data_IF_425370159950
#
_entry.id   IF_425370159950
#
_cell.length_a   1.000
_cell.length_b   1.000
_cell.length_c   1.000
_cell.angle_alpha   90.00
_cell.angle_beta   90.00
_cell.angle_gamma   90.00
#
_symmetry.space_group_name_H-M   'P 1'
#
loop_
_entity.id
_entity.type
_entity.pdbx_description
1 polymer ?
2 non-polymer ?
3 non-polymer ?
4 water ?
#
# COMPACT_ATOMS: atom_id res chain seq x y z
N UNK A 4 21.24 5.23 -10.65
CA UNK A 4 19.87 4.93 -10.23
C UNK A 4 19.54 3.43 -10.39
N UNK A 5 20.51 2.57 -9.96
CA UNK A 5 20.41 1.12 -10.03
C UNK A 5 19.95 0.55 -8.70
N UNK A 6 18.93 -0.33 -8.68
CA UNK A 6 18.37 -0.78 -7.40
C UNK A 6 19.29 -1.75 -6.66
N UNK A 7 19.29 -1.63 -5.33
CA UNK A 7 20.11 -2.42 -4.44
C UNK A 7 19.23 -3.18 -3.44
N UNK A 8 19.76 -4.23 -2.82
CA UNK A 8 18.94 -4.99 -1.84
C UNK A 8 18.40 -4.13 -0.71
N UNK A 9 19.15 -3.12 -0.28
CA UNK A 9 18.69 -2.26 0.80
C UNK A 9 17.47 -1.45 0.41
N UNK A 10 17.26 -1.24 -0.90
CA UNK A 10 16.05 -0.55 -1.35
C UNK A 10 14.80 -1.39 -1.13
N UNK A 11 14.93 -2.71 -0.94
CA UNK A 11 13.83 -3.58 -0.58
C UNK A 11 12.67 -3.49 -1.58
N UNK A 12 12.99 -3.40 -2.87
CA UNK A 12 11.94 -3.32 -3.88
C UNK A 12 11.29 -4.68 -4.07
N UNK A 13 9.97 -4.71 -4.19
CA UNK A 13 9.32 -5.99 -4.45
C UNK A 13 8.10 -5.79 -5.32
N UNK A 14 7.67 -6.88 -5.93
CA UNK A 14 6.55 -6.88 -6.86
C UNK A 14 5.66 -8.07 -6.56
N UNK A 15 4.35 -7.89 -6.73
CA UNK A 15 3.46 -9.02 -6.75
C UNK A 15 3.53 -9.78 -8.06
N UNK A 16 3.31 -11.09 -7.99
CA UNK A 16 3.33 -11.89 -9.20
C UNK A 16 2.26 -11.43 -10.18
N UNK A 17 1.15 -10.92 -9.65
CA UNK A 17 0.01 -10.52 -10.45
C UNK A 17 0.22 -9.18 -11.16
N UNK A 18 1.31 -8.48 -10.87
CA UNK A 18 1.57 -7.19 -11.50
C UNK A 18 2.18 -7.40 -12.89
N UNK A 19 3.46 -7.80 -12.94
CA UNK A 19 4.08 -8.11 -14.23
C UNK A 19 3.40 -9.28 -14.93
N UNK A 20 2.70 -10.15 -14.19
CA UNK A 20 1.97 -11.25 -14.78
C UNK A 20 0.56 -10.93 -15.23
N UNK A 21 0.11 -9.69 -15.08
CA UNK A 21 -1.24 -9.32 -15.52
C UNK A 21 -1.41 -9.52 -17.01
N UNK A 22 -2.52 -10.15 -17.41
CA UNK A 22 -2.76 -10.45 -18.81
C UNK A 22 -3.42 -9.30 -19.58
N UNK A 23 -3.95 -8.30 -18.86
CA UNK A 23 -4.47 -7.06 -19.43
C UNK A 23 -5.81 -7.27 -20.12
N UNK A 24 -6.61 -8.16 -19.56
CA UNK A 24 -8.02 -8.27 -19.92
C UNK A 24 -8.76 -7.22 -19.10
N UNK A 25 -9.41 -6.27 -19.76
CA UNK A 25 -10.10 -5.23 -19.01
C UNK A 25 -11.63 -5.36 -19.19
N UNK A 26 -12.36 -4.32 -18.75
CA UNK A 26 -13.82 -4.36 -18.81
C UNK A 26 -14.34 -4.46 -20.25
N UNK A 27 -13.53 -4.11 -21.23
CA UNK A 27 -14.01 -3.99 -22.59
C UNK A 27 -13.17 -4.75 -23.61
N UNK A 28 -12.34 -5.69 -23.19
CA UNK A 28 -11.49 -6.34 -24.16
C UNK A 28 -10.77 -7.56 -23.64
N UNK A 29 -10.25 -8.34 -24.58
CA UNK A 29 -9.58 -9.58 -24.26
C UNK A 29 -8.18 -9.34 -23.73
N UNK A 30 -7.62 -10.38 -23.12
CA UNK A 30 -6.22 -10.37 -22.72
C UNK A 30 -5.32 -10.13 -23.94
N UNK A 31 -4.25 -9.35 -23.72
CA UNK A 31 -3.26 -9.09 -24.74
C UNK A 31 -1.91 -9.76 -24.47
N UNK A 32 -1.70 -10.34 -23.29
CA UNK A 32 -0.48 -11.09 -23.04
C UNK A 32 -0.83 -12.48 -22.51
N UNK A 33 0.02 -13.44 -22.83
CA UNK A 33 -0.20 -14.81 -22.39
C UNK A 33 0.12 -14.96 -20.90
N UNK A 34 -0.38 -16.01 -20.26
CA UNK A 34 -0.02 -16.26 -18.86
C UNK A 34 1.49 -16.37 -18.69
N UNK A 35 1.98 -15.76 -17.61
CA UNK A 35 3.40 -15.68 -17.34
C UNK A 35 3.76 -16.68 -16.25
N UNK A 36 4.77 -17.50 -16.50
CA UNK A 36 5.20 -18.49 -15.52
C UNK A 36 5.80 -17.77 -14.33
N UNK A 37 5.28 -17.96 -13.10
CA UNK A 37 5.88 -17.31 -11.93
C UNK A 37 7.37 -17.57 -11.80
N UNK A 38 7.84 -18.75 -12.23
CA UNK A 38 9.26 -19.06 -12.23
C UNK A 38 10.03 -18.04 -13.06
N UNK A 39 9.50 -17.69 -14.24
CA UNK A 39 10.19 -16.69 -15.06
C UNK A 39 10.15 -15.32 -14.38
N UNK A 40 9.02 -14.95 -13.78
CA UNK A 40 8.95 -13.68 -13.06
C UNK A 40 10.00 -13.60 -11.97
N UNK A 41 10.19 -14.68 -11.19
CA UNK A 41 11.16 -14.63 -10.11
C UNK A 41 12.56 -14.41 -10.66
N UNK A 42 12.91 -15.06 -11.77
CA UNK A 42 14.22 -14.87 -12.35
C UNK A 42 14.37 -13.49 -12.96
N UNK A 43 13.36 -13.02 -13.70
CA UNK A 43 13.49 -11.72 -14.35
C UNK A 43 13.52 -10.59 -13.31
N UNK A 44 12.71 -10.70 -12.26
CA UNK A 44 12.75 -9.68 -11.21
C UNK A 44 14.08 -9.69 -10.49
N UNK A 45 14.64 -10.87 -10.20
CA UNK A 45 15.93 -10.94 -9.53
C UNK A 45 17.00 -10.26 -10.36
N UNK A 46 16.98 -10.51 -11.68
CA UNK A 46 17.97 -9.96 -12.59
C UNK A 46 17.91 -8.44 -12.62
N UNK A 47 16.72 -7.85 -12.43
CA UNK A 47 16.52 -6.41 -12.44
C UNK A 47 16.84 -5.74 -11.11
N UNK A 48 17.17 -6.52 -10.09
CA UNK A 48 17.49 -5.93 -8.80
C UNK A 48 16.37 -5.94 -7.80
N UNK A 49 15.23 -6.54 -8.10
CA UNK A 49 14.20 -6.67 -7.08
C UNK A 49 14.72 -7.52 -5.93
N UNK A 50 14.30 -7.17 -4.71
CA UNK A 50 14.67 -7.90 -3.51
C UNK A 50 13.65 -8.97 -3.13
N UNK A 51 12.39 -8.76 -3.49
CA UNK A 51 11.35 -9.68 -3.09
C UNK A 51 10.20 -9.77 -4.06
N UNK A 52 9.36 -10.76 -3.80
CA UNK A 52 8.15 -11.00 -4.58
C UNK A 52 7.04 -11.34 -3.60
N UNK A 53 5.80 -11.01 -3.94
CA UNK A 53 4.64 -11.40 -3.15
C UNK A 53 3.63 -12.09 -4.07
N UNK A 54 2.60 -12.69 -3.46
CA UNK A 54 1.67 -13.48 -4.25
C UNK A 54 0.32 -13.62 -3.57
N UNK A 55 -0.72 -13.67 -4.39
CA UNK A 55 -1.97 -14.34 -3.99
C UNK A 55 -1.78 -15.85 -4.10
N UNK A 56 -2.46 -16.58 -3.21
CA UNK A 56 -2.42 -18.05 -3.25
C UNK A 56 -2.55 -18.59 -4.68
N UNK A 57 -3.55 -18.11 -5.42
CA UNK A 57 -3.84 -18.65 -6.74
C UNK A 57 -2.92 -18.12 -7.84
N UNK A 58 -2.14 -17.05 -7.57
CA UNK A 58 -1.16 -16.60 -8.55
C UNK A 58 -0.17 -17.71 -8.91
N UNK A 59 0.11 -18.61 -7.98
CA UNK A 59 1.10 -19.65 -8.22
C UNK A 59 0.72 -20.59 -9.37
N UNK A 60 -0.56 -20.62 -9.73
CA UNK A 60 -1.13 -21.56 -10.69
C UNK A 60 -1.19 -21.03 -12.12
N UNK A 61 -0.57 -19.87 -12.38
CA UNK A 61 -0.75 -19.19 -13.67
C UNK A 61 -0.49 -20.10 -14.86
N UNK A 62 0.55 -20.94 -14.80
CA UNK A 62 0.81 -21.90 -15.87
C UNK A 62 0.75 -23.34 -15.41
N UNK A 63 0.77 -23.60 -14.10
CA UNK A 63 0.78 -24.95 -13.56
C UNK A 63 -0.47 -25.15 -12.71
N UNK A 64 -1.44 -25.94 -13.16
CA UNK A 64 -2.69 -26.08 -12.38
C UNK A 64 -2.57 -26.98 -11.15
N UNK A 65 -1.53 -27.81 -11.05
CA UNK A 65 -1.35 -28.64 -9.87
C UNK A 65 -0.71 -27.81 -8.77
N UNK A 66 -1.44 -27.58 -7.68
CA UNK A 66 -0.97 -26.63 -6.66
C UNK A 66 0.36 -27.08 -6.05
N UNK A 67 0.51 -28.38 -5.76
CA UNK A 67 1.76 -28.85 -5.18
C UNK A 67 2.93 -28.64 -6.13
N UNK A 68 2.75 -28.93 -7.43
CA UNK A 68 3.81 -28.71 -8.39
C UNK A 68 4.10 -27.23 -8.60
N UNK A 69 3.06 -26.38 -8.55
CA UNK A 69 3.25 -24.95 -8.71
C UNK A 69 4.03 -24.37 -7.53
N UNK A 70 3.73 -24.82 -6.31
CA UNK A 70 4.45 -24.36 -5.13
C UNK A 70 5.92 -24.78 -5.19
N UNK A 71 6.16 -26.02 -5.62
CA UNK A 71 7.53 -26.52 -5.69
C UNK A 71 8.36 -25.75 -6.71
N UNK A 72 7.77 -25.42 -7.86
CA UNK A 72 8.50 -24.67 -8.88
C UNK A 72 8.78 -23.24 -8.40
N UNK A 73 7.82 -22.64 -7.71
CA UNK A 73 8.01 -21.31 -7.13
C UNK A 73 9.18 -21.32 -6.15
N UNK A 74 9.20 -22.30 -5.24
CA UNK A 74 10.23 -22.32 -4.20
C UNK A 74 11.61 -22.57 -4.79
N UNK A 75 11.69 -23.42 -5.81
CA UNK A 75 12.94 -23.66 -6.52
C UNK A 75 13.49 -22.37 -7.14
N UNK A 76 12.63 -21.59 -7.77
CA UNK A 76 13.07 -20.31 -8.32
C UNK A 76 13.57 -19.40 -7.20
N UNK A 77 12.85 -19.36 -6.07
CA UNK A 77 13.27 -18.48 -4.98
C UNK A 77 14.60 -18.95 -4.40
N UNK A 78 14.81 -20.26 -4.36
CA UNK A 78 16.09 -20.80 -3.91
C UNK A 78 17.23 -20.34 -4.81
N UNK A 79 17.05 -20.48 -6.12
CA UNK A 79 18.13 -20.17 -7.05
C UNK A 79 18.50 -18.69 -7.03
N UNK A 80 17.52 -17.81 -6.79
CA UNK A 80 17.77 -16.38 -6.93
C UNK A 80 18.07 -15.67 -5.62
N UNK A 81 17.67 -16.24 -4.48
CA UNK A 81 17.74 -15.47 -3.26
C UNK A 81 16.65 -14.42 -3.11
N UNK A 82 15.60 -14.47 -3.93
CA UNK A 82 14.49 -13.55 -3.78
C UNK A 82 13.71 -13.91 -2.53
N UNK A 83 13.26 -12.89 -1.82
CA UNK A 83 12.56 -13.08 -0.55
C UNK A 83 11.05 -12.93 -0.77
N UNK A 84 10.27 -13.56 0.10
CA UNK A 84 8.81 -13.41 0.12
C UNK A 84 8.39 -12.69 1.39
N UNK A 85 8.28 -11.36 1.37
CA UNK A 85 7.96 -10.63 2.60
C UNK A 85 6.49 -10.67 2.98
N UNK A 86 5.61 -10.95 2.02
CA UNK A 86 4.19 -10.86 2.27
C UNK A 86 3.46 -11.75 1.28
N UNK A 87 2.24 -12.12 1.65
CA UNK A 87 1.37 -12.91 0.79
C UNK A 87 -0.06 -12.49 1.06
N UNK A 88 -0.97 -12.96 0.22
CA UNK A 88 -2.36 -12.56 0.34
C UNK A 88 -3.23 -13.64 -0.31
N UNK A 89 -4.56 -13.46 -0.21
CA UNK A 89 -5.55 -14.41 -0.67
C UNK A 89 -6.37 -13.80 -1.80
N UNK A 90 -6.63 -14.61 -2.84
CA UNK A 90 -7.60 -14.25 -3.86
C UNK A 90 -8.98 -14.58 -3.32
N UNK A 91 -9.67 -13.56 -2.82
CA UNK A 91 -11.06 -13.67 -2.41
C UNK A 91 -11.96 -12.85 -3.32
N UNK A 92 -11.60 -12.74 -4.60
CA UNK A 92 -12.37 -11.86 -5.47
C UNK A 92 -12.61 -12.39 -6.88
N UNK A 93 -11.84 -13.35 -7.40
CA UNK A 93 -12.08 -13.79 -8.77
C UNK A 93 -13.26 -14.74 -8.87
N UNK A 94 -13.40 -15.68 -7.95
CA UNK A 94 -14.31 -16.78 -8.17
C UNK A 94 -15.75 -16.29 -8.03
N UNK A 95 -16.66 -16.75 -8.89
CA UNK A 95 -18.05 -16.27 -8.81
C UNK A 95 -18.71 -16.40 -7.45
N UNK A 96 -18.28 -17.34 -6.59
CA UNK A 96 -18.99 -17.48 -5.32
C UNK A 96 -18.81 -16.25 -4.44
N UNK A 97 -17.79 -15.45 -4.69
CA UNK A 97 -17.54 -14.22 -3.95
C UNK A 97 -18.24 -13.00 -4.55
N UNK A 98 -19.21 -13.20 -5.44
CA UNK A 98 -19.83 -12.08 -6.15
C UNK A 98 -20.53 -11.10 -5.20
N UNK A 99 -20.96 -11.56 -4.02
CA UNK A 99 -21.65 -10.73 -3.02
C UNK A 99 -20.74 -10.37 -1.85
N UNK A 100 -19.46 -10.69 -1.92
CA UNK A 100 -18.57 -10.61 -0.78
C UNK A 100 -17.92 -11.94 -0.49
N UNK A 101 -16.90 -11.87 0.37
CA UNK A 101 -16.21 -13.08 0.82
C UNK A 101 -16.50 -13.25 2.30
N UNK A 102 -15.79 -12.49 3.13
CA UNK A 102 -16.08 -12.44 4.56
C UNK A 102 -17.45 -11.86 4.84
N UNK A 103 -18.01 -11.07 3.92
CA UNK A 103 -19.30 -10.43 4.13
C UNK A 103 -20.33 -10.82 3.08
N UNK A 104 -20.16 -11.97 2.42
CA UNK A 104 -21.27 -12.57 1.70
C UNK A 104 -22.46 -12.76 2.63
N UNK A 105 -23.67 -12.58 2.09
CA UNK A 105 -24.84 -12.95 2.88
C UNK A 105 -24.81 -14.43 3.24
N UNK A 106 -24.26 -15.26 2.36
CA UNK A 106 -24.32 -16.71 2.55
C UNK A 106 -23.24 -17.18 3.52
N UNK A 107 -23.66 -17.75 4.66
CA UNK A 107 -22.72 -18.19 5.68
C UNK A 107 -21.73 -19.21 5.14
N UNK A 108 -22.17 -20.10 4.26
CA UNK A 108 -21.22 -21.09 3.75
C UNK A 108 -20.13 -20.46 2.91
N UNK A 109 -20.43 -19.33 2.24
CA UNK A 109 -19.38 -18.63 1.51
C UNK A 109 -18.41 -17.98 2.48
N UNK A 110 -18.91 -17.35 3.55
CA UNK A 110 -18.02 -16.75 4.54
C UNK A 110 -17.04 -17.77 5.11
N UNK A 111 -17.53 -18.98 5.40
CA UNK A 111 -16.67 -20.00 5.99
C UNK A 111 -15.66 -20.51 4.97
N UNK A 112 -16.06 -20.63 3.71
CA UNK A 112 -15.15 -20.96 2.62
C UNK A 112 -14.01 -19.93 2.53
N UNK A 113 -14.36 -18.64 2.55
CA UNK A 113 -13.35 -17.60 2.52
C UNK A 113 -12.34 -17.79 3.64
N UNK A 114 -12.83 -18.01 4.87
CA UNK A 114 -11.92 -18.14 6.01
C UNK A 114 -10.99 -19.33 5.82
N UNK A 115 -11.54 -20.47 5.38
CA UNK A 115 -10.71 -21.65 5.18
C UNK A 115 -9.69 -21.43 4.07
N UNK A 116 -10.06 -20.70 3.02
CA UNK A 116 -9.11 -20.44 1.94
C UNK A 116 -7.93 -19.62 2.46
N UNK A 117 -8.20 -18.60 3.27
CA UNK A 117 -7.12 -17.80 3.86
C UNK A 117 -6.25 -18.67 4.77
N UNK A 118 -6.87 -19.54 5.57
CA UNK A 118 -6.08 -20.34 6.51
C UNK A 118 -5.07 -21.21 5.78
N UNK A 119 -5.48 -21.82 4.65
CA UNK A 119 -4.54 -22.63 3.88
C UNK A 119 -3.35 -21.78 3.39
N UNK A 120 -3.62 -20.56 2.93
CA UNK A 120 -2.50 -19.76 2.43
C UNK A 120 -1.70 -19.12 3.55
N UNK A 121 -2.33 -18.85 4.70
CA UNK A 121 -1.55 -18.48 5.89
C UNK A 121 -0.53 -19.55 6.21
N UNK A 122 -0.95 -20.80 6.12
CA UNK A 122 -0.03 -21.90 6.38
C UNK A 122 1.15 -21.85 5.41
N UNK A 123 0.87 -21.65 4.12
CA UNK A 123 1.94 -21.62 3.13
C UNK A 123 2.82 -20.39 3.28
N UNK A 124 2.20 -19.24 3.58
CA UNK A 124 2.96 -18.01 3.77
C UNK A 124 3.99 -18.14 4.88
N UNK A 125 3.59 -18.77 6.00
CA UNK A 125 4.51 -18.92 7.12
C UNK A 125 5.71 -19.76 6.71
N UNK A 126 5.47 -20.86 5.98
CA UNK A 126 6.57 -21.72 5.55
C UNK A 126 7.56 -20.96 4.67
N UNK A 127 7.07 -20.04 3.84
CA UNK A 127 7.92 -19.22 2.99
C UNK A 127 8.57 -18.06 3.73
N UNK A 128 8.20 -17.85 4.99
CA UNK A 128 8.79 -16.79 5.78
C UNK A 128 8.11 -15.45 5.65
N UNK A 129 6.93 -15.38 5.05
CA UNK A 129 6.21 -14.13 5.00
C UNK A 129 5.75 -13.78 6.42
N UNK A 130 6.13 -12.61 6.89
CA UNK A 130 5.73 -12.16 8.21
C UNK A 130 4.63 -11.11 8.16
N UNK A 131 4.20 -10.71 6.97
CA UNK A 131 3.05 -9.82 6.81
C UNK A 131 2.05 -10.47 5.87
N UNK A 132 0.76 -10.44 6.22
CA UNK A 132 -0.27 -11.00 5.35
C UNK A 132 -1.29 -9.90 5.02
N UNK A 133 -1.57 -9.74 3.72
CA UNK A 133 -2.37 -8.62 3.23
C UNK A 133 -3.81 -9.09 3.03
N UNK A 134 -4.76 -8.22 3.39
CA UNK A 134 -6.19 -8.46 3.16
C UNK A 134 -6.73 -7.30 2.35
N UNK A 135 -7.07 -7.56 1.11
CA UNK A 135 -7.85 -6.62 0.31
C UNK A 135 -9.27 -7.16 0.16
N UNK A 136 -10.22 -6.49 0.82
CA UNK A 136 -11.63 -6.86 0.76
C UNK A 136 -12.33 -6.36 -0.49
N UNK A 137 -11.81 -6.77 -1.66
CA UNK A 137 -12.28 -6.20 -2.91
C UNK A 137 -13.72 -6.50 -3.24
N UNK A 138 -14.26 -7.63 -2.76
CA UNK A 138 -15.68 -7.93 -2.97
C UNK A 138 -16.55 -7.52 -1.81
N UNK A 139 -15.98 -6.97 -0.75
CA UNK A 139 -16.77 -6.61 0.43
C UNK A 139 -17.39 -5.24 0.20
N UNK A 140 -18.70 -5.20 0.03
CA UNK A 140 -19.36 -3.95 -0.26
C UNK A 140 -20.64 -4.19 -1.03
N UNK A 141 -21.02 -3.20 -1.83
CA UNK A 141 -22.32 -3.23 -2.50
C UNK A 141 -22.36 -2.23 -3.64
N UNK A 142 -23.32 -2.42 -4.53
CA UNK A 142 -23.61 -1.43 -5.56
C UNK A 142 -24.81 -0.55 -5.22
N UNK A 143 -25.60 -0.92 -4.21
CA UNK A 143 -26.78 -0.17 -3.82
C UNK A 143 -26.94 -0.24 -2.30
N UNK A 144 -27.56 0.80 -1.73
CA UNK A 144 -27.64 0.90 -0.28
C UNK A 144 -28.57 -0.16 0.31
N UNK A 145 -29.58 -0.59 -0.45
CA UNK A 145 -30.48 -1.60 0.08
C UNK A 145 -29.82 -2.97 0.18
N UNK A 146 -28.74 -3.21 -0.56
CA UNK A 146 -28.20 -4.56 -0.68
C UNK A 146 -27.38 -5.00 0.52
N UNK A 147 -26.89 -4.08 1.33
CA UNK A 147 -25.92 -4.46 2.35
C UNK A 147 -26.02 -3.46 3.49
N UNK A 148 -26.41 -3.97 4.67
CA UNK A 148 -26.38 -3.22 5.93
C UNK A 148 -24.94 -3.23 6.42
N UNK A 149 -24.31 -2.06 6.42
CA UNK A 149 -22.87 -2.05 6.65
C UNK A 149 -22.54 -2.33 8.12
N UNK A 150 -23.44 -1.98 9.05
CA UNK A 150 -23.21 -2.37 10.43
C UNK A 150 -23.08 -3.87 10.56
N UNK A 151 -23.97 -4.62 9.91
CA UNK A 151 -23.91 -6.07 10.04
C UNK A 151 -22.75 -6.63 9.22
N UNK A 152 -22.43 -6.00 8.09
CA UNK A 152 -21.28 -6.45 7.32
C UNK A 152 -19.99 -6.27 8.11
N UNK A 153 -19.87 -5.15 8.84
CA UNK A 153 -18.68 -4.95 9.65
C UNK A 153 -18.59 -5.94 10.82
N UNK A 154 -19.74 -6.34 11.40
CA UNK A 154 -19.74 -7.43 12.38
C UNK A 154 -19.05 -8.67 11.82
N UNK A 155 -19.40 -9.03 10.58
CA UNK A 155 -18.84 -10.23 9.96
C UNK A 155 -17.41 -10.02 9.51
N UNK A 156 -17.08 -8.81 9.07
CA UNK A 156 -15.69 -8.48 8.71
C UNK A 156 -14.78 -8.58 9.94
N UNK A 157 -15.17 -7.89 11.02
CA UNK A 157 -14.42 -7.99 12.27
C UNK A 157 -14.31 -9.44 12.71
N UNK A 158 -15.40 -10.20 12.62
CA UNK A 158 -15.37 -11.58 13.08
C UNK A 158 -14.34 -12.41 12.33
N UNK A 159 -14.28 -12.23 11.01
CA UNK A 159 -13.35 -13.00 10.19
C UNK A 159 -11.91 -12.62 10.48
N UNK A 160 -11.63 -11.31 10.58
CA UNK A 160 -10.25 -10.87 10.77
C UNK A 160 -9.75 -11.29 12.15
N UNK A 161 -10.57 -11.10 13.19
CA UNK A 161 -10.15 -11.51 14.53
C UNK A 161 -10.00 -13.02 14.62
N UNK A 162 -10.87 -13.78 13.94
CA UNK A 162 -10.75 -15.24 13.95
C UNK A 162 -9.43 -15.67 13.34
N UNK A 163 -9.11 -15.11 12.18
CA UNK A 163 -7.87 -15.45 11.50
C UNK A 163 -6.66 -15.00 12.31
N UNK A 164 -6.75 -13.84 12.97
CA UNK A 164 -5.64 -13.38 13.79
C UNK A 164 -5.37 -14.31 14.96
N UNK A 165 -6.44 -14.81 15.59
CA UNK A 165 -6.25 -15.80 16.64
C UNK A 165 -5.66 -17.09 16.11
N UNK A 166 -6.01 -17.45 14.87
CA UNK A 166 -5.43 -18.65 14.27
C UNK A 166 -3.90 -18.52 14.14
N UNK A 167 -3.43 -17.40 13.58
CA UNK A 167 -1.99 -17.26 13.39
C UNK A 167 -1.27 -17.18 14.74
N UNK A 168 -1.93 -16.60 15.76
CA UNK A 168 -1.33 -16.62 17.10
C UNK A 168 -1.22 -18.04 17.64
N UNK A 169 -2.27 -18.84 17.47
CA UNK A 169 -2.23 -20.22 17.94
C UNK A 169 -1.10 -21.00 17.26
N UNK A 170 -0.84 -20.71 15.98
CA UNK A 170 0.21 -21.38 15.24
C UNK A 170 1.58 -20.79 15.50
N UNK A 171 1.67 -19.67 16.21
CA UNK A 171 2.93 -18.97 16.47
C UNK A 171 3.64 -18.59 15.18
N UNK A 172 2.86 -18.02 14.24
CA UNK A 172 3.42 -17.62 12.96
C UNK A 172 4.13 -16.28 13.02
N UNK A 173 3.92 -15.50 14.08
CA UNK A 173 4.62 -14.24 14.25
C UNK A 173 4.32 -13.22 13.19
N UNK A 174 3.23 -13.39 12.47
CA UNK A 174 2.94 -12.48 11.37
C UNK A 174 2.00 -11.37 11.82
N UNK A 175 2.01 -10.30 11.05
CA UNK A 175 1.10 -9.18 11.19
C UNK A 175 0.19 -9.15 9.97
N UNK A 176 -0.99 -8.58 10.16
CA UNK A 176 -2.00 -8.44 9.10
C UNK A 176 -1.98 -7.01 8.59
N UNK A 177 -2.17 -6.83 7.29
CA UNK A 177 -2.21 -5.51 6.66
C UNK A 177 -3.49 -5.38 5.85
N UNK A 178 -4.41 -4.53 6.31
CA UNK A 178 -5.66 -4.30 5.60
C UNK A 178 -5.44 -3.27 4.50
N UNK A 179 -5.93 -3.57 3.30
CA UNK A 179 -5.74 -2.71 2.13
C UNK A 179 -7.03 -1.97 1.85
N UNK A 180 -7.12 -0.67 2.13
CA UNK A 180 -8.34 0.08 1.82
C UNK A 180 -8.42 0.37 0.33
N UNK A 181 -9.66 0.48 -0.14
CA UNK A 181 -9.92 0.89 -1.52
C UNK A 181 -11.33 1.44 -1.56
N UNK A 182 -11.59 2.58 -2.21
CA UNK A 182 -12.93 3.18 -2.04
C UNK A 182 -14.02 2.52 -2.86
N UNK A 183 -13.67 2.03 -4.03
CA UNK A 183 -14.62 1.42 -4.94
C UNK A 183 -13.83 0.63 -5.96
N UNK A 184 -14.56 -0.18 -6.75
CA UNK A 184 -14.09 -0.99 -7.87
C UNK A 184 -13.35 -2.22 -7.38
N UNK A 185 -13.93 -3.42 -7.54
CA UNK A 185 -15.09 -3.73 -8.39
C UNK A 185 -16.48 -3.41 -7.80
N UNK A 186 -16.60 -3.25 -6.49
CA UNK A 186 -17.88 -2.89 -5.89
C UNK A 186 -18.15 -1.39 -6.02
N UNK A 187 -19.44 -1.05 -6.10
CA UNK A 187 -19.83 0.35 -6.15
C UNK A 187 -19.24 1.16 -5.02
N UNK A 188 -19.27 0.59 -3.81
CA UNK A 188 -18.52 1.10 -2.67
C UNK A 188 -17.94 -0.10 -1.94
N UNK A 189 -16.68 0.00 -1.54
CA UNK A 189 -16.03 -1.06 -0.79
C UNK A 189 -16.01 -0.70 0.69
N UNK A 190 -16.20 -1.70 1.55
CA UNK A 190 -16.05 -1.48 2.99
C UNK A 190 -14.61 -1.12 3.32
N UNK A 191 -14.45 -0.28 4.34
CA UNK A 191 -13.15 0.28 4.74
C UNK A 191 -12.55 1.02 3.54
N UNK A 192 -13.20 2.08 3.07
CA UNK A 192 -12.81 2.69 1.77
C UNK A 192 -11.52 3.49 1.79
N UNK A 193 -11.00 3.88 2.96
CA UNK A 193 -9.79 4.68 3.03
C UNK A 193 -8.91 4.22 4.18
N UNK A 194 -7.69 4.76 4.19
CA UNK A 194 -6.76 4.55 5.31
C UNK A 194 -7.45 4.81 6.64
N UNK A 195 -8.22 5.90 6.70
CA UNK A 195 -8.89 6.25 7.93
C UNK A 195 -9.89 5.20 8.40
N UNK A 196 -10.75 4.74 7.48
CA UNK A 196 -11.80 3.79 7.85
C UNK A 196 -11.18 2.48 8.34
N UNK A 197 -10.09 2.07 7.70
CA UNK A 197 -9.41 0.85 8.16
C UNK A 197 -8.79 1.05 9.54
N UNK A 198 -8.18 2.23 9.79
CA UNK A 198 -7.66 2.48 11.13
C UNK A 198 -8.75 2.43 12.19
N UNK A 199 -9.91 3.03 11.92
CA UNK A 199 -10.98 3.00 12.90
C UNK A 199 -11.47 1.59 13.16
N UNK A 200 -11.59 0.79 12.10
CA UNK A 200 -11.98 -0.62 12.21
C UNK A 200 -10.97 -1.41 13.01
N UNK A 201 -9.68 -1.22 12.73
CA UNK A 201 -8.64 -1.97 13.43
C UNK A 201 -8.73 -1.76 14.94
N UNK A 202 -9.06 -0.54 15.37
CA UNK A 202 -9.08 -0.25 16.80
C UNK A 202 -10.19 -0.99 17.56
N UNK A 203 -11.18 -1.56 16.86
CA UNK A 203 -12.22 -2.37 17.49
C UNK A 203 -11.87 -3.86 17.56
N UNK A 204 -10.73 -4.26 17.00
CA UNK A 204 -10.39 -5.67 16.94
C UNK A 204 -9.83 -6.13 18.27
N UNK A 205 -10.23 -7.34 18.67
CA UNK A 205 -9.56 -7.97 19.80
C UNK A 205 -8.05 -8.02 19.56
N UNK A 206 -7.64 -8.45 18.36
CA UNK A 206 -6.22 -8.56 18.01
C UNK A 206 -5.66 -7.32 17.33
N UNK A 207 -6.11 -6.13 17.75
CA UNK A 207 -5.72 -4.89 17.11
C UNK A 207 -4.20 -4.71 17.04
N UNK A 208 -3.46 -5.22 18.03
CA UNK A 208 -2.03 -4.96 18.06
C UNK A 208 -1.31 -5.50 16.82
N UNK A 209 -1.78 -6.60 16.26
CA UNK A 209 -1.09 -7.23 15.14
C UNK A 209 -1.74 -6.91 13.79
N UNK A 210 -2.63 -5.93 13.73
CA UNK A 210 -3.29 -5.56 12.47
C UNK A 210 -2.96 -4.11 12.15
N UNK A 211 -2.58 -3.86 10.91
CA UNK A 211 -2.26 -2.52 10.45
C UNK A 211 -2.70 -2.34 9.01
N UNK A 212 -2.00 -1.49 8.26
CA UNK A 212 -2.47 -1.06 6.95
C UNK A 212 -1.51 -1.49 5.84
N UNK A 213 -2.10 -1.67 4.66
CA UNK A 213 -1.40 -1.73 3.38
C UNK A 213 -2.05 -0.69 2.47
N UNK A 214 -1.69 0.58 2.61
CA UNK A 214 -2.27 1.61 1.76
C UNK A 214 -1.65 1.58 0.38
N UNK A 215 -2.45 1.93 -0.60
CA UNK A 215 -2.04 1.95 -2.00
C UNK A 215 -2.20 3.35 -2.55
N UNK A 216 -1.14 3.87 -3.18
CA UNK A 216 -1.15 5.23 -3.73
C UNK A 216 -2.44 5.50 -4.48
N UNK A 217 -2.74 4.65 -5.46
CA UNK A 217 -3.85 4.91 -6.36
C UNK A 217 -5.20 4.81 -5.70
N UNK A 218 -5.30 4.00 -4.63
CA UNK A 218 -6.60 3.82 -3.98
C UNK A 218 -7.05 5.08 -3.25
N UNK A 219 -6.16 5.68 -2.42
CA UNK A 219 -6.56 6.93 -1.77
C UNK A 219 -6.80 8.03 -2.79
N UNK A 220 -6.01 8.05 -3.88
CA UNK A 220 -6.19 9.06 -4.91
C UNK A 220 -7.49 8.87 -5.69
N UNK A 221 -8.05 7.66 -5.72
CA UNK A 221 -9.35 7.48 -6.36
C UNK A 221 -10.44 8.23 -5.62
N UNK A 222 -10.23 8.52 -4.34
CA UNK A 222 -11.15 9.32 -3.52
C UNK A 222 -10.71 10.76 -3.42
N UNK A 223 -9.69 11.14 -4.18
CA UNK A 223 -9.18 12.51 -4.17
C UNK A 223 -8.40 12.86 -2.92
N UNK A 224 -8.03 11.89 -2.11
CA UNK A 224 -7.37 12.18 -0.86
C UNK A 224 -5.87 12.33 -1.09
N UNK A 225 -5.21 12.94 -0.11
CA UNK A 225 -3.77 13.18 -0.18
C UNK A 225 -3.04 11.95 0.35
N UNK A 226 -2.35 11.21 -0.53
CA UNK A 226 -1.70 9.98 -0.08
C UNK A 226 -0.60 10.26 0.92
N UNK A 227 0.16 11.34 0.73
CA UNK A 227 1.21 11.67 1.68
C UNK A 227 0.64 11.91 3.07
N UNK A 228 -0.49 12.66 3.16
CA UNK A 228 -1.12 12.89 4.46
C UNK A 228 -1.60 11.58 5.09
N UNK A 229 -2.16 10.69 4.27
CA UNK A 229 -2.66 9.43 4.80
C UNK A 229 -1.53 8.56 5.32
N UNK A 230 -0.44 8.49 4.58
CA UNK A 230 0.72 7.74 5.04
C UNK A 230 1.26 8.36 6.31
N UNK A 231 1.26 9.71 6.38
CA UNK A 231 1.67 10.38 7.61
C UNK A 231 0.81 9.94 8.79
N UNK A 232 -0.51 9.85 8.61
CA UNK A 232 -1.34 9.40 9.72
C UNK A 232 -1.07 7.93 10.05
N UNK A 233 -0.88 7.09 9.02
CA UNK A 233 -0.54 5.68 9.26
C UNK A 233 0.75 5.57 10.07
N UNK A 234 1.78 6.32 9.67
CA UNK A 234 3.03 6.32 10.44
C UNK A 234 2.82 6.84 11.85
N UNK A 235 2.04 7.91 12.00
CA UNK A 235 1.78 8.51 13.29
C UNK A 235 1.12 7.53 14.27
N UNK A 236 0.27 6.63 13.76
CA UNK A 236 -0.40 5.60 14.57
C UNK A 236 0.37 4.30 14.59
N UNK A 237 1.55 4.25 13.95
CA UNK A 237 2.41 3.07 13.95
C UNK A 237 1.70 1.88 13.29
N UNK A 238 1.00 2.15 12.19
CA UNK A 238 0.20 1.14 11.51
C UNK A 238 0.59 0.95 10.05
N UNK A 239 1.74 1.47 9.62
CA UNK A 239 2.17 1.25 8.24
C UNK A 239 2.94 -0.07 8.21
N UNK A 240 2.23 -1.16 7.91
CA UNK A 240 2.79 -2.50 7.91
C UNK A 240 3.21 -2.94 6.52
N UNK A 241 2.79 -2.22 5.49
CA UNK A 241 3.01 -2.59 4.10
C UNK A 241 2.62 -1.36 3.31
N UNK A 242 3.16 -1.22 2.09
CA UNK A 242 2.72 -0.13 1.23
C UNK A 242 2.70 -0.65 -0.19
N UNK A 243 1.77 -0.12 -1.00
CA UNK A 243 1.64 -0.48 -2.40
C UNK A 243 1.82 0.77 -3.24
N UNK A 244 2.82 0.76 -4.11
CA UNK A 244 3.22 1.93 -4.87
C UNK A 244 2.75 1.76 -6.31
N UNK A 245 2.12 2.80 -6.84
CA UNK A 245 1.74 2.84 -8.24
C UNK A 245 1.34 4.28 -8.55
N UNK A 246 0.70 4.50 -9.71
CA UNK A 246 0.26 5.80 -10.10
C UNK A 246 -1.19 5.79 -10.55
N UNK A 247 -1.81 6.96 -10.47
CA UNK A 247 -3.23 7.13 -10.66
C UNK A 247 -3.49 8.57 -11.04
N UNK A 248 -4.44 8.82 -11.93
CA UNK A 248 -4.81 10.19 -12.29
C UNK A 248 -6.19 10.53 -11.70
N UNK A 249 -6.23 10.62 -10.37
CA UNK A 249 -7.42 11.06 -9.64
C UNK A 249 -8.59 10.11 -9.69
N UNK A 250 -9.79 10.64 -9.39
CA UNK A 250 -11.00 9.79 -9.32
C UNK A 250 -11.49 9.28 -10.68
N UNK A 251 -11.13 8.04 -10.95
CA UNK A 251 -11.60 7.26 -12.09
C UNK A 251 -11.31 5.80 -11.75
N UNK A 252 -11.47 4.92 -12.73
CA UNK A 252 -11.13 3.52 -12.56
C UNK A 252 -9.71 3.38 -12.04
N UNK A 253 -9.43 2.26 -11.37
CA UNK A 253 -8.10 1.97 -10.84
C UNK A 253 -7.13 1.77 -12.00
N UNK A 254 -6.12 2.64 -12.11
CA UNK A 254 -5.28 2.64 -13.31
C UNK A 254 -4.01 1.80 -13.18
N UNK A 255 -3.46 1.68 -11.97
CA UNK A 255 -2.27 0.85 -11.71
C UNK A 255 -1.11 1.23 -12.59
N UNK A 256 -0.83 2.53 -12.66
CA UNK A 256 0.28 2.97 -13.48
C UNK A 256 1.61 2.74 -12.76
N UNK A 257 2.70 2.91 -13.50
CA UNK A 257 4.03 2.88 -12.89
C UNK A 257 4.11 3.96 -11.80
N UNK A 258 4.73 3.61 -10.67
CA UNK A 258 4.89 4.58 -9.59
C UNK A 258 5.60 5.82 -10.12
N UNK A 259 5.09 7.00 -9.73
CA UNK A 259 5.63 8.27 -10.16
C UNK A 259 5.03 8.81 -11.44
N UNK A 260 4.25 8.00 -12.15
CA UNK A 260 3.73 8.35 -13.46
C UNK A 260 2.30 8.86 -13.41
N UNK A 261 1.72 8.97 -12.22
CA UNK A 261 0.43 9.64 -12.07
C UNK A 261 0.66 11.04 -11.53
N UNK A 262 0.39 11.22 -10.24
CA UNK A 262 0.69 12.46 -9.52
C UNK A 262 2.16 12.43 -9.11
N UNK A 263 3.02 12.92 -10.00
CA UNK A 263 4.46 12.84 -9.75
C UNK A 263 4.86 13.68 -8.54
N UNK A 264 4.26 14.87 -8.40
CA UNK A 264 4.62 15.70 -7.25
C UNK A 264 4.32 15.00 -5.93
N UNK A 265 3.19 14.31 -5.85
CA UNK A 265 2.83 13.59 -4.62
C UNK A 265 3.78 12.43 -4.39
N UNK A 266 4.19 11.76 -5.48
CA UNK A 266 5.17 10.68 -5.38
C UNK A 266 6.49 11.18 -4.81
N UNK A 267 6.94 12.36 -5.25
CA UNK A 267 8.15 12.99 -4.70
C UNK A 267 8.05 13.18 -3.20
N UNK A 268 6.93 13.71 -2.73
CA UNK A 268 6.79 13.95 -1.29
C UNK A 268 6.53 12.65 -0.53
N UNK A 269 5.92 11.64 -1.17
CA UNK A 269 5.83 10.33 -0.54
C UNK A 269 7.20 9.72 -0.29
N UNK A 270 8.07 9.71 -1.31
CA UNK A 270 9.42 9.20 -1.12
C UNK A 270 10.14 10.01 -0.06
N UNK A 271 9.99 11.33 -0.09
CA UNK A 271 10.60 12.16 0.94
C UNK A 271 10.16 11.71 2.34
N UNK A 272 8.88 11.39 2.50
CA UNK A 272 8.38 11.02 3.81
C UNK A 272 8.85 9.62 4.21
N UNK A 273 8.79 8.67 3.28
CA UNK A 273 9.21 7.32 3.60
C UNK A 273 10.67 7.31 4.03
N UNK A 274 11.52 8.02 3.28
CA UNK A 274 12.94 8.00 3.57
C UNK A 274 13.24 8.78 4.84
N UNK A 275 12.68 9.98 4.99
CA UNK A 275 12.99 10.79 6.14
C UNK A 275 12.47 10.18 7.45
N UNK A 276 11.34 9.47 7.39
CA UNK A 276 10.80 8.81 8.58
C UNK A 276 11.61 7.58 8.99
N UNK A 277 12.49 7.10 8.12
CA UNK A 277 13.19 5.87 8.41
C UNK A 277 12.34 4.62 8.41
N UNK A 278 11.13 4.68 7.83
CA UNK A 278 10.31 3.48 7.70
C UNK A 278 11.09 2.37 7.00
N UNK A 279 11.10 1.19 7.60
CA UNK A 279 11.94 0.09 7.11
C UNK A 279 11.17 -0.97 6.33
N UNK A 280 9.91 -0.74 6.02
CA UNK A 280 9.14 -1.71 5.26
C UNK A 280 9.59 -1.83 3.82
N UNK A 281 9.14 -2.88 3.15
CA UNK A 281 9.47 -3.06 1.72
C UNK A 281 8.78 -2.02 0.85
N UNK A 282 9.45 -1.63 -0.24
CA UNK A 282 8.82 -0.77 -1.23
C UNK A 282 8.20 -1.68 -2.29
N UNK A 283 6.92 -1.96 -2.12
CA UNK A 283 6.18 -2.91 -2.95
C UNK A 283 5.43 -2.17 -4.04
N UNK A 284 5.47 -2.71 -5.25
CA UNK A 284 4.79 -2.14 -6.38
C UNK A 284 3.57 -2.99 -6.75
N UNK A 285 2.41 -2.36 -6.83
CA UNK A 285 1.19 -3.02 -7.27
C UNK A 285 0.70 -2.23 -8.47
N UNK A 286 1.10 -2.67 -9.66
CA UNK A 286 0.89 -1.92 -10.89
C UNK A 286 0.63 -2.90 -12.02
N UNK A 287 0.20 -2.38 -13.16
CA UNK A 287 0.05 -3.16 -14.38
C UNK A 287 0.90 -2.53 -15.48
N UNK A 288 1.61 -3.34 -16.25
CA UNK A 288 2.45 -2.77 -17.33
C UNK A 288 1.68 -1.93 -18.32
N UNK A 289 0.46 -2.36 -18.68
CA UNK A 289 -0.34 -1.60 -19.63
C UNK A 289 -0.78 -2.47 -20.78
N UNK A 290 -2.01 -2.25 -21.28
CA UNK A 290 -2.58 -3.15 -22.28
C UNK A 290 -1.93 -2.98 -23.64
N UNK A 291 -1.24 -1.86 -23.87
CA UNK A 291 -0.50 -1.66 -25.11
C UNK A 291 0.82 -2.41 -25.16
N UNK A 292 1.25 -3.04 -24.05
CA UNK A 292 2.63 -3.46 -23.85
C UNK A 292 2.80 -4.95 -24.05
N UNK A 293 3.92 -5.35 -24.65
CA UNK A 293 4.12 -6.77 -24.91
C UNK A 293 4.98 -7.38 -23.80
N UNK A 294 5.37 -8.65 -23.99
CA UNK A 294 6.09 -9.39 -22.96
C UNK A 294 7.41 -8.73 -22.62
N UNK A 295 8.10 -8.17 -23.61
CA UNK A 295 9.36 -7.49 -23.36
C UNK A 295 9.13 -6.15 -22.67
N UNK A 296 8.11 -5.41 -23.10
CA UNK A 296 7.76 -4.15 -22.44
C UNK A 296 7.54 -4.35 -20.94
N UNK A 297 7.04 -5.52 -20.55
CA UNK A 297 6.73 -5.77 -19.16
C UNK A 297 7.95 -5.48 -18.27
N UNK A 298 9.12 -5.98 -18.68
CA UNK A 298 10.30 -5.80 -17.83
C UNK A 298 10.82 -4.38 -17.86
N UNK A 299 10.67 -3.68 -18.99
CA UNK A 299 10.92 -2.23 -19.01
C UNK A 299 10.07 -1.53 -17.96
N UNK A 300 8.78 -1.89 -17.87
CA UNK A 300 7.90 -1.21 -16.92
C UNK A 300 8.25 -1.56 -15.47
N UNK A 301 8.70 -2.79 -15.22
CA UNK A 301 9.13 -3.16 -13.88
C UNK A 301 10.35 -2.35 -13.46
N UNK A 302 11.36 -2.30 -14.33
CA UNK A 302 12.53 -1.47 -14.08
C UNK A 302 12.12 -0.01 -13.85
N UNK A 303 11.17 0.49 -14.63
CA UNK A 303 10.76 1.89 -14.52
C UNK A 303 10.23 2.22 -13.13
N UNK A 304 9.55 1.29 -12.47
CA UNK A 304 9.06 1.56 -11.12
C UNK A 304 10.23 1.84 -10.18
N UNK A 305 11.23 0.98 -10.20
CA UNK A 305 12.37 1.11 -9.29
C UNK A 305 13.20 2.33 -9.65
N UNK A 306 13.43 2.56 -10.94
CA UNK A 306 14.22 3.72 -11.36
C UNK A 306 13.53 5.02 -10.98
N UNK A 307 12.22 5.12 -11.18
CA UNK A 307 11.52 6.34 -10.82
C UNK A 307 11.61 6.57 -9.32
N UNK A 308 11.47 5.50 -8.53
CA UNK A 308 11.57 5.66 -7.09
C UNK A 308 12.94 6.19 -6.72
N UNK A 309 13.99 5.61 -7.29
CA UNK A 309 15.36 5.98 -6.97
C UNK A 309 15.69 7.43 -7.37
N UNK A 310 15.18 7.88 -8.53
CA UNK A 310 15.39 9.27 -8.92
C UNK A 310 14.70 10.20 -7.93
N UNK A 311 13.43 9.92 -7.62
CA UNK A 311 12.73 10.75 -6.64
C UNK A 311 13.44 10.72 -5.28
N UNK A 312 14.02 9.57 -4.91
CA UNK A 312 14.75 9.49 -3.64
C UNK A 312 15.94 10.45 -3.63
N UNK A 313 16.70 10.49 -4.72
CA UNK A 313 17.83 11.39 -4.81
C UNK A 313 17.38 12.85 -4.80
N UNK A 314 16.30 13.15 -5.52
CA UNK A 314 15.80 14.52 -5.53
C UNK A 314 15.36 14.96 -4.15
N UNK A 315 14.71 14.08 -3.39
CA UNK A 315 14.24 14.43 -2.06
C UNK A 315 15.41 14.55 -1.08
N UNK A 316 16.42 13.67 -1.23
CA UNK A 316 17.61 13.78 -0.39
C UNK A 316 18.32 15.11 -0.63
N UNK A 317 18.46 15.51 -1.89
CA UNK A 317 19.08 16.78 -2.22
C UNK A 317 18.23 17.94 -1.72
N UNK A 318 16.92 17.81 -1.82
CA UNK A 318 16.01 18.84 -1.31
C UNK A 318 16.26 19.13 0.16
N UNK A 319 16.21 18.11 0.99
CA UNK A 319 16.38 18.34 2.43
C UNK A 319 17.81 18.76 2.78
N UNK A 320 18.82 18.33 2.01
CA UNK A 320 20.19 18.68 2.30
C UNK A 320 20.54 20.12 1.92
N UNK A 321 19.71 20.76 1.11
CA UNK A 321 20.01 22.08 0.58
C UNK A 321 19.92 23.15 1.65
N UNK A 322 21.00 23.88 1.96
CA UNK A 322 20.88 24.98 2.92
C UNK A 322 19.80 26.00 2.56
N UNK A 323 19.55 26.23 1.27
CA UNK A 323 18.48 27.15 0.88
C UNK A 323 17.13 26.64 1.34
N UNK A 324 16.92 25.32 1.27
CA UNK A 324 15.67 24.74 1.72
C UNK A 324 15.55 24.82 3.24
N UNK A 325 16.63 24.50 3.96
CA UNK A 325 16.56 24.61 5.42
C UNK A 325 16.31 26.05 5.85
N UNK A 326 16.88 27.01 5.12
CA UNK A 326 16.60 28.43 5.39
C UNK A 326 15.14 28.78 5.12
N UNK A 327 14.59 28.33 3.99
CA UNK A 327 13.17 28.57 3.71
C UNK A 327 12.28 27.95 4.79
N UNK A 328 12.62 26.74 5.24
CA UNK A 328 11.81 26.08 6.26
C UNK A 328 11.79 26.88 7.55
N UNK A 329 12.94 27.45 7.92
CA UNK A 329 12.98 28.28 9.12
C UNK A 329 12.15 29.56 8.93
N UNK A 330 12.19 30.14 7.73
CA UNK A 330 11.37 31.32 7.48
C UNK A 330 9.89 31.01 7.66
N UNK A 331 9.47 29.78 7.31
CA UNK A 331 8.08 29.36 7.44
C UNK A 331 7.73 29.00 8.88
N UNK A 332 8.75 28.92 9.74
CA UNK A 332 8.60 28.51 11.14
C UNK A 332 8.09 27.08 11.25
N UNK A 333 8.49 26.25 10.30
CA UNK A 333 8.05 24.86 10.28
C UNK A 333 8.48 24.14 11.56
N UNK A 334 9.71 24.38 12.03
CA UNK A 334 10.20 23.67 13.20
C UNK A 334 9.42 24.04 14.46
N UNK A 335 8.74 25.19 14.47
CA UNK A 335 8.03 25.60 15.66
C UNK A 335 6.77 24.77 15.91
N UNK A 336 6.29 24.07 14.88
CA UNK A 336 5.17 23.16 15.05
C UNK A 336 5.51 22.01 16.01
N UNK A 337 6.78 21.65 16.13
CA UNK A 337 7.19 20.58 17.03
C UNK A 337 7.21 20.99 18.50
N UNK A 338 7.15 22.27 18.81
CA UNK A 338 7.13 22.72 20.20
C UNK A 338 5.74 22.46 20.78
N UNK A 339 5.62 21.72 21.87
CA UNK A 339 4.29 21.49 22.45
C UNK A 339 3.56 22.80 22.69
N UNK A 340 2.26 22.78 22.41
CA UNK A 340 1.43 23.96 22.63
C UNK A 340 1.37 24.31 24.11
N UNK A 341 1.33 23.29 24.97
CA UNK A 341 1.18 23.44 26.40
C UNK A 341 2.45 22.95 27.08
N UNK A 342 2.94 23.73 28.05
CA UNK A 342 4.14 23.37 28.78
C UNK A 342 3.82 22.32 29.84
N UNK A 343 4.88 21.65 30.30
CA UNK A 343 4.72 20.50 31.18
C UNK A 343 4.04 20.88 32.51
N UNK A 344 4.41 22.03 33.08
CA UNK A 344 3.87 22.39 34.37
C UNK A 344 2.80 23.46 34.32
N UNK A 345 2.06 23.52 33.22
CA UNK A 345 1.16 24.63 32.93
C UNK A 345 -0.28 24.23 33.25
N UNK A 346 -0.93 25.02 34.08
CA UNK A 346 -2.32 24.80 34.44
C UNK A 346 -3.25 25.58 33.51
N UNK A 347 -4.55 25.29 33.61
CA UNK A 347 -5.52 26.03 32.82
C UNK A 347 -5.46 27.52 33.14
N UNK A 348 -5.33 27.87 34.43
CA UNK A 348 -5.29 29.28 34.77
C UNK A 348 -3.98 29.92 34.33
N UNK A 349 -2.87 29.17 34.33
CA UNK A 349 -1.62 29.67 33.75
C UNK A 349 -1.81 30.02 32.29
N UNK A 350 -2.53 29.17 31.55
CA UNK A 350 -2.76 29.43 30.13
C UNK A 350 -3.66 30.66 29.94
N UNK A 351 -4.73 30.75 30.72
CA UNK A 351 -5.66 31.87 30.61
C UNK A 351 -5.11 33.15 31.19
N UNK A 352 -3.96 33.10 31.88
CA UNK A 352 -3.33 34.32 32.35
C UNK A 352 -2.58 35.03 31.24
N UNK A 353 -2.17 34.30 30.22
CA UNK A 353 -1.49 34.86 29.06
C UNK A 353 -2.52 35.35 28.04
N UNK A 354 -2.22 36.47 27.40
CA UNK A 354 -3.09 37.00 26.36
C UNK A 354 -2.32 37.10 25.04
N UNK A 355 -3.09 37.18 23.95
CA UNK A 355 -2.55 37.20 22.60
C UNK A 355 -3.17 38.36 21.84
N UNK A 356 -2.33 39.21 21.26
CA UNK A 356 -2.79 40.33 20.44
C UNK A 356 -2.99 39.81 19.02
N UNK A 357 -4.22 39.41 18.71
CA UNK A 357 -4.52 38.84 17.40
C UNK A 357 -4.48 39.89 16.30
N UNK A 358 -4.76 41.15 16.63
CA UNK A 358 -4.73 42.20 15.62
C UNK A 358 -3.31 42.60 15.24
N UNK A 359 -2.39 42.59 16.20
CA UNK A 359 -0.99 42.83 15.89
C UNK A 359 -0.40 41.75 14.99
N UNK A 360 -0.97 40.55 15.01
CA UNK A 360 -0.39 39.41 14.31
C UNK A 360 -1.14 39.02 13.05
N UNK A 361 -2.18 39.76 12.67
CA UNK A 361 -3.04 39.30 11.57
C UNK A 361 -2.32 39.28 10.22
N UNK A 362 -1.25 40.05 10.05
CA UNK A 362 -0.58 40.15 8.75
C UNK A 362 0.68 39.29 8.67
N UNK A 363 0.92 38.39 9.62
CA UNK A 363 2.04 37.47 9.51
C UNK A 363 1.93 36.66 8.23
N UNK A 364 3.05 36.51 7.53
CA UNK A 364 3.11 35.60 6.40
C UNK A 364 3.87 34.34 6.79
N UNK A 365 3.65 33.27 6.03
CA UNK A 365 4.31 32.01 6.28
C UNK A 365 5.28 31.59 5.18
N UNK A 366 5.33 32.34 4.06
CA UNK A 366 6.43 32.24 3.10
C UNK A 366 6.54 30.85 2.50
N UNK A 367 5.40 30.19 2.29
CA UNK A 367 5.45 28.88 1.64
C UNK A 367 5.78 29.00 0.16
N UNK A 368 5.63 30.19 -0.43
CA UNK A 368 5.92 30.36 -1.86
C UNK A 368 7.37 29.97 -2.16
N UNK A 369 8.32 30.45 -1.34
CA UNK A 369 9.72 30.12 -1.53
C UNK A 369 9.97 28.63 -1.32
N UNK A 370 9.46 28.07 -0.23
CA UNK A 370 9.70 26.66 0.06
C UNK A 370 9.08 25.78 -1.00
N UNK A 371 7.86 26.11 -1.43
CA UNK A 371 7.18 25.37 -2.50
C UNK A 371 7.98 25.40 -3.78
N UNK A 372 8.55 26.56 -4.10
CA UNK A 372 9.27 26.67 -5.37
C UNK A 372 10.59 25.91 -5.30
N UNK A 373 11.27 25.94 -4.16
CA UNK A 373 12.48 25.16 -4.00
C UNK A 373 12.19 23.67 -4.09
N UNK A 374 11.05 23.24 -3.55
CA UNK A 374 10.65 21.84 -3.65
C UNK A 374 10.45 21.42 -5.09
N UNK A 375 9.70 22.22 -5.86
CA UNK A 375 9.44 21.90 -7.26
C UNK A 375 10.74 21.94 -8.06
N UNK A 376 11.58 22.95 -7.81
CA UNK A 376 12.84 23.02 -8.55
C UNK A 376 13.74 21.84 -8.23
N UNK A 377 13.72 21.36 -6.98
CA UNK A 377 14.49 20.17 -6.66
C UNK A 377 13.93 18.94 -7.34
N UNK A 378 12.60 18.77 -7.31
CA UNK A 378 12.00 17.63 -8.01
C UNK A 378 12.40 17.60 -9.47
N UNK A 379 12.42 18.77 -10.13
CA UNK A 379 12.74 18.85 -11.55
C UNK A 379 14.24 18.85 -11.81
N UNK A 380 15.04 18.64 -10.79
CA UNK A 380 16.47 18.47 -10.98
C UNK A 380 17.21 19.72 -11.39
N UNK A 381 16.70 20.90 -11.01
CA UNK A 381 17.27 22.16 -11.46
C UNK A 381 18.08 22.88 -10.41
N UNK A 382 18.23 22.29 -9.22
CA UNK A 382 18.99 22.91 -8.14
C UNK A 382 20.36 22.26 -7.94
#
# INVERSE_FOLDING_TARGET
MTSFQPTPEDRFCFGLWTVGWQERDQFGEATRAPLDPVRTVHKLAELGAWGVTFHDDDLLAVEPNRDAAIAAFRKALDETGLVVPAATTDLFKHPVFKDGAFTSNDRDVRRHAIRKVMRNLDLAAELGAKTYVFWGGREGAESDAAKDVRVALDRFREAIDYLAGYVKEQNYGMRFALEPKPNEPRGDILLPTIGHALGFISTLEHHEMVGLNPEVGHEQMAGLNFVHGIAQALWQDKLFHIDLNGQHGPRYDQDLVFGHGDTKSAFFLVDLLESSGWEGPRHFDYKPGRTEDAEDVWVSAEANMRTYLILKERAKAFRADPEVQEAMRACRIEELAVPTIAAGESYEDLRAEEFDAEAARDRGYHYSRLNQLAVEHMLGSR
#
